data_IF_570081566694
#
_entry.id   IF_570081566694
#
_cell.length_a   1.000
_cell.length_b   1.000
_cell.length_c   1.000
_cell.angle_alpha   90.00
_cell.angle_beta   90.00
_cell.angle_gamma   90.00
#
_symmetry.space_group_name_H-M   'P 1'
#
loop_
_entity.id
_entity.type
_entity.pdbx_description
1 polymer ?
#
# COMPACT_ATOMS: atom_id res chain seq x y z
N UNK A 1 -13.03 -4.48 26.31
CA UNK A 1 -12.97 -3.13 26.61
C UNK A 1 -11.79 -2.26 26.47
N UNK A 2 -11.02 -2.33 25.49
CA UNK A 2 -10.09 -2.11 24.96
C UNK A 2 -9.87 -1.03 23.17
N UNK A 3 -11.04 -2.33 22.50
CA UNK A 3 -11.63 -1.28 21.69
C UNK A 3 -12.54 -0.13 21.52
N UNK A 4 -13.09 -0.20 22.73
CA UNK A 4 -13.63 0.84 23.39
C UNK A 4 -13.21 2.51 23.54
N UNK A 5 -12.04 2.23 23.86
CA UNK A 5 -10.95 3.49 24.10
C UNK A 5 -10.63 3.61 22.91
N UNK A 6 -10.38 3.13 21.85
CA UNK A 6 -9.71 3.62 20.66
C UNK A 6 -9.97 4.30 19.77
N UNK A 7 -10.53 5.70 19.59
CA UNK A 7 -10.92 6.80 18.74
C UNK A 7 -11.53 5.76 17.58
N UNK A 8 -12.76 5.68 16.84
CA UNK A 8 -13.37 5.14 15.72
C UNK A 8 -12.47 5.54 14.35
N UNK A 9 -11.98 7.14 14.25
CA UNK A 9 -10.74 7.39 13.53
C UNK A 9 -9.82 6.51 13.00
N UNK A 10 -9.15 6.37 14.46
CA UNK A 10 -7.60 5.75 14.38
C UNK A 10 -8.18 4.35 14.00
N UNK A 11 -9.19 3.54 14.31
CA UNK A 11 -9.00 1.88 13.75
C UNK A 11 -9.78 2.12 12.29
N UNK A 12 -10.03 3.72 11.56
CA UNK A 12 -10.27 3.53 10.66
C UNK A 12 -9.42 3.81 9.43
N UNK A 13 -8.18 4.53 10.04
CA UNK A 13 -7.35 4.74 9.85
C UNK A 13 -6.40 4.00 9.75
N UNK A 14 -5.91 3.18 10.21
CA UNK A 14 -5.11 1.81 10.48
C UNK A 14 -5.74 0.83 9.28
N UNK A 15 -7.28 0.40 9.51
CA UNK A 15 -7.47 -0.64 8.63
C UNK A 15 -7.44 -0.06 7.06
N UNK A 16 -7.57 1.37 6.63
CA UNK A 16 -7.61 1.63 5.31
C UNK A 16 -6.25 1.73 5.18
N UNK A 17 -5.32 2.22 5.92
CA UNK A 17 -3.76 2.25 5.46
C UNK A 17 -3.14 0.54 5.64
N UNK A 18 -3.91 -0.28 6.18
CA UNK A 18 -3.60 -1.90 6.07
C UNK A 18 -3.96 -2.28 4.73
N UNK A 19 -4.82 -2.12 3.97
CA UNK A 19 -5.77 -2.18 3.34
C UNK A 19 -5.43 -1.93 2.08
N UNK A 20 -4.61 -0.63 1.94
CA UNK A 20 -3.46 -0.57 0.86
C UNK A 20 -2.41 -1.01 0.55
N UNK A 21 -1.48 -1.26 1.88
CA UNK A 21 -0.84 -2.17 1.77
C UNK A 21 -0.97 -3.27 1.39
N UNK A 22 -1.84 -4.49 1.65
CA UNK A 22 -2.61 -5.60 1.26
C UNK A 22 -2.58 -5.41 0.04
N UNK A 23 -3.12 -4.62 -0.63
CA UNK A 23 -3.44 -3.93 -2.41
C UNK A 23 -1.78 -4.38 -2.84
N UNK A 24 -0.89 -3.61 -2.28
CA UNK A 24 0.46 -3.41 -3.12
C UNK A 24 1.06 -5.19 -2.84
N UNK A 25 0.78 -5.70 -1.59
CA UNK A 25 1.24 -6.97 -1.44
C UNK A 25 0.86 -8.42 -2.49
N UNK A 26 -0.78 -8.22 -2.62
CA UNK A 26 -0.92 -8.99 -3.40
C UNK A 26 -0.82 -9.02 -5.27
N UNK A 27 -0.03 -7.15 -5.40
CA UNK A 27 0.29 -6.94 -6.77
C UNK A 27 2.24 -7.12 -6.92
N UNK A 28 2.39 -8.01 -5.71
CA UNK A 28 4.31 -8.98 -5.74
C UNK A 28 5.24 -7.71 -5.21
N UNK A 29 4.78 -6.36 -4.98
CA UNK A 29 5.63 -5.10 -4.20
C UNK A 29 5.93 -5.75 -2.78
N UNK A 30 6.91 -5.41 -2.33
CA UNK A 30 7.51 -5.32 -1.13
C UNK A 30 8.59 -4.05 -0.57
N UNK A 31 8.49 -4.37 0.62
CA UNK A 31 9.56 -3.25 0.80
C UNK A 31 9.13 -1.89 0.93
N UNK A 32 10.40 -1.36 0.44
CA UNK A 32 10.40 -0.01 -0.23
C UNK A 32 9.46 0.38 -1.76
N UNK A 33 9.24 -0.78 -2.43
CA UNK A 33 8.18 -0.95 -3.55
C UNK A 33 7.02 -0.94 -3.09
N UNK A 34 6.32 -1.29 -2.77
CA UNK A 34 4.91 -1.04 -1.77
C UNK A 34 5.02 0.50 -0.84
N UNK A 35 5.48 0.41 0.20
CA UNK A 35 5.71 1.92 0.69
C UNK A 35 5.18 3.00 -0.17
N UNK A 36 6.29 3.32 -1.61
CA UNK A 36 6.22 4.03 -2.30
C UNK A 36 4.84 3.93 -3.27
N UNK A 37 4.44 2.80 -3.60
CA UNK A 37 3.47 2.84 -4.77
C UNK A 37 1.87 3.01 -3.13
N UNK A 38 2.14 2.79 -2.37
CA UNK A 38 1.35 3.17 -1.60
C UNK A 38 1.13 4.87 -1.47
N UNK A 39 2.20 5.31 -1.22
CA UNK A 39 2.73 6.54 -0.86
C UNK A 39 1.74 7.93 -2.51
N UNK A 40 1.94 6.82 -3.63
CA UNK A 40 1.73 7.18 -4.81
C UNK A 40 0.72 7.29 -5.55
N UNK A 41 -0.22 6.14 -4.59
CA UNK A 41 -1.68 6.06 -4.90
C UNK A 41 -2.36 7.36 -4.29
N UNK A 42 -3.22 8.07 -5.19
CA UNK A 42 -4.04 9.00 -5.30
C UNK A 42 -5.32 9.10 -5.52
N UNK A 43 -5.78 7.20 -6.12
CA UNK A 43 -7.65 6.86 -6.34
C UNK A 43 -7.96 5.65 -5.58
N UNK A 44 -8.90 5.35 -5.61
CA UNK A 44 -9.89 3.88 -5.16
C UNK A 44 -8.63 2.88 -5.27
N UNK A 45 -8.13 2.72 -3.91
CA UNK A 45 -7.93 1.55 -3.16
C UNK A 45 -6.94 0.51 -4.26
N UNK A 46 -7.04 0.31 -5.43
CA UNK A 46 -6.04 -0.10 -6.35
C UNK A 46 -4.60 0.61 -6.82
N UNK A 47 -3.38 -0.40 -6.47
CA UNK A 47 -2.07 0.58 -7.30
C UNK A 47 -2.53 0.15 -8.65
N UNK A 48 -2.26 1.05 -9.11
CA UNK A 48 -2.32 0.40 -11.28
C UNK A 48 -1.46 -0.07 -11.38
N UNK A 49 -1.49 -0.76 -12.29
CA UNK A 49 -0.68 -2.35 -13.03
C UNK A 49 0.63 -0.90 -13.93
N UNK A 50 0.09 0.11 -14.25
CA UNK A 50 1.50 1.03 -14.59
C UNK A 50 2.28 1.50 -13.81
N UNK A 51 1.73 1.76 -12.65
CA UNK A 51 2.82 1.67 -11.44
C UNK A 51 3.82 0.91 -10.89
N UNK A 52 3.04 -0.75 -10.92
CA UNK A 52 3.98 -2.14 -10.92
C UNK A 52 4.78 -2.13 -12.04
N UNK A 53 4.92 -2.00 -12.98
CA UNK A 53 5.34 -2.11 -14.17
C UNK A 53 6.91 -0.99 -14.27
N UNK A 54 6.68 0.11 -13.86
CA UNK A 54 7.47 1.39 -13.36
C UNK A 54 8.02 0.76 -12.39
N UNK A 55 7.81 0.54 -11.14
CA UNK A 55 8.45 -0.31 -10.05
C UNK A 55 9.23 -1.67 -10.76
N UNK A 56 8.89 -2.27 -11.31
CA UNK A 56 9.77 -4.05 -11.55
C UNK A 56 10.60 -2.95 -12.81
N UNK A 57 10.31 -2.25 -13.55
CA UNK A 57 11.74 -1.62 -14.52
C UNK A 57 12.79 -1.48 -13.78
N UNK A 58 12.96 -0.49 -12.87
CA UNK A 58 13.41 -0.03 -11.62
C UNK A 58 14.32 -1.14 -11.47
N UNK A 59 13.77 -1.74 -10.61
CA UNK A 59 14.15 -3.30 -9.60
C UNK A 59 15.07 -3.96 -10.42
N UNK A 60 14.47 -4.04 -11.40
CA UNK A 60 15.25 -5.18 -12.37
C UNK A 60 16.35 -4.38 -13.15
N UNK A 61 16.74 -3.12 -13.59
CA UNK A 61 17.65 -1.94 -13.69
C UNK A 61 18.92 -2.52 -12.86
N UNK A 62 18.29 -3.19 -11.98
CA UNK A 62 19.26 -3.38 -10.46
C UNK A 62 20.11 -4.71 -10.10
N UNK A 63 19.77 -5.44 -10.96
CA UNK A 63 20.16 -7.13 -11.19
C UNK A 63 21.26 -7.36 -12.08
#
# INVERSE_FOLDING_TARGET
QQLDTCPAEVIHRFINCSWRFMSAYRMGLTGKAAEWAVKKQKGHCQVSRSAIMSIEAVLDTVS
#
